data_IF_382910746724
#
_entry.id   IF_382910746724
#
_cell.length_a   1.000
_cell.length_b   1.000
_cell.length_c   1.000
_cell.angle_alpha   90.00
_cell.angle_beta   90.00
_cell.angle_gamma   90.00
#
_symmetry.space_group_name_H-M   'P 1'
#
loop_
_entity.id
_entity.type
_entity.pdbx_description
1 polymer ?
#
# COMPACT_ATOMS: atom_id res chain seq x y z
N UNK A 1 1.93 -24.11 0.77
CA UNK A 1 1.69 -23.39 1.60
C UNK A 1 0.55 -22.50 1.36
N UNK A 2 0.14 -21.83 2.61
CA UNK A 2 -1.55 -21.40 3.22
C UNK A 2 -0.87 -20.12 4.20
N UNK A 3 -1.10 -18.80 2.91
CA UNK A 3 -1.04 -17.20 3.76
C UNK A 3 -2.17 -17.23 4.31
N UNK A 4 -2.96 -16.61 5.79
CA UNK A 4 -3.32 -15.82 6.52
C UNK A 4 -3.08 -14.35 6.13
N UNK A 5 -4.52 -13.78 5.71
CA UNK A 5 -4.31 -12.68 5.38
C UNK A 5 -5.67 -11.92 6.44
N UNK A 6 -5.73 -10.50 6.95
CA UNK A 6 -6.36 -10.16 7.98
C UNK A 6 -7.17 -8.94 6.98
N UNK A 7 -8.40 -8.35 7.30
CA UNK A 7 -8.92 -7.28 6.57
C UNK A 7 -7.86 -5.83 6.30
N UNK A 8 -6.68 -5.71 6.78
CA UNK A 8 -6.24 -5.05 7.22
C UNK A 8 -4.68 -5.08 6.49
N UNK A 9 -4.33 -6.04 5.80
CA UNK A 9 -3.41 -6.76 4.78
C UNK A 9 -3.85 -6.31 3.43
N UNK A 10 -2.79 -5.80 2.67
CA UNK A 10 -2.67 -5.34 1.22
C UNK A 10 -2.13 -6.46 0.58
N UNK A 11 -3.29 -7.15 -0.33
CA UNK A 11 -2.76 -8.21 -1.47
C UNK A 11 -1.55 -7.75 -1.86
N UNK A 12 -1.08 -6.86 -2.63
CA UNK A 12 -0.77 -6.61 -3.46
C UNK A 12 0.76 -6.69 -2.68
N UNK A 13 0.94 -5.95 -1.66
CA UNK A 13 2.05 -6.14 -1.24
C UNK A 13 2.61 -7.49 -0.65
N UNK A 14 1.49 -8.33 0.14
CA UNK A 14 1.66 -10.07 0.22
C UNK A 14 2.04 -10.52 -0.57
N UNK A 15 1.44 -10.18 -1.56
CA UNK A 15 2.09 -10.43 -3.09
C UNK A 15 3.78 -10.90 -3.21
N UNK A 16 4.20 -9.40 -3.03
CA UNK A 16 4.89 -8.47 -3.02
C UNK A 16 6.61 -9.43 -2.57
N UNK A 17 5.96 -9.61 -1.22
CA UNK A 17 6.60 -10.36 0.16
C UNK A 17 7.09 -11.56 -0.31
N UNK A 18 5.69 -12.45 -0.32
CA UNK A 18 5.79 -13.65 -0.94
C UNK A 18 6.70 -14.12 -2.32
N UNK A 19 6.83 -13.07 -3.08
CA UNK A 19 7.57 -13.36 -4.50
C UNK A 19 8.49 -12.93 -3.89
N UNK A 20 9.24 -12.03 -3.08
CA UNK A 20 10.59 -12.16 -2.70
C UNK A 20 11.17 -13.00 -2.41
N UNK A 21 10.58 -13.69 -1.41
CA UNK A 21 11.42 -14.89 -0.89
C UNK A 21 11.40 -16.54 -1.86
N UNK A 22 10.32 -15.97 -2.83
CA UNK A 22 10.44 -17.59 -3.80
C UNK A 22 11.57 -16.67 -4.62
N UNK A 23 11.93 -15.65 -5.11
CA UNK A 23 13.16 -15.02 -5.71
C UNK A 23 14.31 -15.63 -4.88
N UNK A 24 14.48 -15.16 -3.67
CA UNK A 24 15.53 -15.81 -3.28
C UNK A 24 16.30 -17.59 -2.96
N UNK A 25 15.06 -18.41 -3.22
CA UNK A 25 14.99 -19.38 -3.46
C UNK A 25 15.31 -19.54 -5.02
N UNK A 26 15.50 -19.00 -6.21
CA UNK A 26 15.66 -18.92 -7.10
C UNK A 26 17.40 -19.53 -7.20
N UNK A 27 17.45 -20.81 -8.32
CA UNK A 27 18.72 -21.34 -8.33
C UNK A 27 19.03 -20.34 -9.67
N UNK A 28 18.92 -19.54 -10.45
CA UNK A 28 19.24 -18.59 -11.85
C UNK A 28 19.52 -19.36 -12.61
N UNK A 29 19.24 -20.64 -13.03
CA UNK A 29 19.41 -21.18 -14.17
C UNK A 29 18.85 -20.94 -15.75
N UNK A 30 17.55 -20.80 -15.30
CA UNK A 30 16.64 -20.18 -16.61
C UNK A 30 16.34 -18.93 -16.80
N UNK A 31 16.14 -17.86 -17.68
CA UNK A 31 16.10 -16.90 -17.62
C UNK A 31 14.97 -16.46 -17.39
N UNK A 32 13.68 -17.11 -17.65
CA UNK A 32 12.30 -16.81 -17.30
C UNK A 32 12.27 -16.70 -16.12
N UNK A 33 12.71 -17.44 -15.60
CA UNK A 33 12.50 -17.16 -13.75
C UNK A 33 13.26 -16.50 -13.16
N UNK A 34 14.75 -16.36 -13.29
CA UNK A 34 15.71 -15.22 -13.06
C UNK A 34 15.17 -13.66 -13.41
N UNK A 35 14.85 -13.59 -14.92
CA UNK A 35 14.59 -12.10 -15.11
C UNK A 35 13.12 -11.71 -14.92
N UNK A 36 12.19 -12.97 -15.23
CA UNK A 36 11.25 -12.37 -15.23
C UNK A 36 9.88 -12.58 -13.91
N UNK A 37 10.80 -12.91 -12.92
CA UNK A 37 10.07 -13.17 -11.48
C UNK A 37 10.79 -11.32 -10.90
N UNK A 38 12.10 -11.12 -11.31
CA UNK A 38 12.49 -9.74 -10.83
C UNK A 38 11.84 -8.69 -11.41
N UNK A 39 11.39 -8.42 -13.01
CA UNK A 39 10.61 -7.69 -13.55
C UNK A 39 9.10 -7.66 -12.92
N UNK A 40 8.60 -8.91 -12.11
CA UNK A 40 7.30 -9.07 -11.27
C UNK A 40 7.31 -8.22 -10.61
N UNK A 41 8.67 -8.22 -9.62
CA UNK A 41 8.76 -7.78 -8.69
C UNK A 41 8.62 -6.46 -8.66
N UNK A 42 9.27 -5.55 -9.78
CA UNK A 42 9.51 -4.13 -10.10
C UNK A 42 8.56 -3.50 -10.45
N UNK A 43 7.00 -4.53 -10.82
CA UNK A 43 5.91 -4.20 -11.31
C UNK A 43 5.42 -4.25 -10.20
N UNK A 44 5.06 -4.95 -9.78
CA UNK A 44 4.58 -4.65 -7.99
C UNK A 44 4.47 -3.94 -7.15
N UNK A 45 6.09 -3.42 -6.76
CA UNK A 45 6.88 -1.93 -6.41
C UNK A 45 6.31 -0.88 -6.75
N UNK A 46 6.12 -0.56 -8.35
CA UNK A 46 5.20 0.35 -8.89
C UNK A 46 3.66 0.51 -8.63
N UNK A 47 3.02 -0.57 -8.60
CA UNK A 47 1.62 -0.74 -8.07
C UNK A 47 1.63 -0.15 -6.50
N UNK A 48 2.44 -0.61 -5.49
CA UNK A 48 2.49 -0.07 -4.51
C UNK A 48 2.81 1.40 -4.38
N UNK A 49 3.72 2.20 -4.75
CA UNK A 49 3.90 2.96 -5.43
C UNK A 49 3.01 4.16 -6.30
N UNK A 50 1.70 3.66 -6.27
CA UNK A 50 0.69 4.12 -6.65
C UNK A 50 1.25 4.56 -8.31
N UNK A 51 1.81 4.32 -8.72
CA UNK A 51 2.59 4.16 -9.87
C UNK A 51 1.67 3.67 -11.34
N UNK A 52 1.32 2.11 -11.00
CA UNK A 52 1.03 1.18 -12.01
C UNK A 52 -0.17 1.45 -12.90
N UNK A 53 -0.38 0.91 -13.71
CA UNK A 53 -1.45 1.66 -14.68
C UNK A 53 -1.88 0.32 -15.18
N UNK A 54 -3.23 0.08 -16.18
CA UNK A 54 -3.95 -1.17 -16.57
C UNK A 54 -3.06 -1.72 -17.74
N UNK A 55 -2.06 -1.12 -18.37
CA UNK A 55 -0.99 -1.99 -19.41
C UNK A 55 -0.06 -2.75 -18.43
N UNK A 56 0.30 -2.11 -17.33
CA UNK A 56 1.14 -3.04 -16.84
C UNK A 56 0.41 -4.11 -15.94
N UNK A 57 -0.61 -3.69 -15.67
CA UNK A 57 -1.29 -5.04 -14.99
C UNK A 57 -1.45 -6.40 -16.07
N UNK A 58 -2.03 -5.60 -17.73
CA UNK A 58 -1.92 -7.23 -18.71
C UNK A 58 -0.84 -7.72 -18.60
N UNK A 59 0.16 -6.66 -18.89
CA UNK A 59 1.78 -7.19 -19.20
C UNK A 59 2.20 -8.12 -17.96
N UNK A 60 1.71 -8.22 -16.51
CA UNK A 60 2.26 -8.57 -15.52
C UNK A 60 1.56 -10.14 -15.77
N UNK A 61 0.12 -10.13 -16.10
CA UNK A 61 -0.74 -10.98 -16.43
C UNK A 61 -0.07 -11.99 -17.78
N UNK A 62 0.12 -11.36 -18.52
CA UNK A 62 0.92 -12.26 -19.60
C UNK A 62 2.17 -12.66 -19.08
N UNK A 63 3.12 -11.56 -18.90
CA UNK A 63 4.43 -12.33 -18.20
C UNK A 63 4.56 -13.29 -17.62
N UNK A 64 3.37 -13.67 -16.79
CA UNK A 64 3.42 -14.85 -15.85
C UNK A 64 2.84 -15.77 -16.49
N UNK A 65 1.56 -16.17 -17.54
CA UNK A 65 2.17 -16.79 -18.18
C UNK A 65 3.47 -17.73 -19.02
N UNK A 66 3.60 -16.55 -19.62
CA UNK A 66 5.29 -16.84 -19.81
C UNK A 66 5.95 -17.62 -18.89
N UNK A 67 6.11 -17.20 -18.25
CA UNK A 67 6.73 -17.72 -17.15
C UNK A 67 6.62 -19.10 -16.80
N UNK A 68 4.99 -19.28 -16.43
CA UNK A 68 4.66 -20.23 -16.11
C UNK A 68 5.02 -21.71 -16.91
N UNK A 69 4.74 -21.31 -18.09
CA UNK A 69 5.11 -22.14 -19.61
C UNK A 69 6.59 -22.60 -19.47
N UNK A 70 7.09 -21.52 -19.59
CA UNK A 70 8.92 -21.41 -20.11
C UNK A 70 9.69 -21.89 -18.68
N UNK A 71 9.62 -21.59 -17.36
CA UNK A 71 9.98 -22.08 -16.67
C UNK A 71 10.71 -23.45 -16.46
N UNK A 72 11.66 -23.80 -16.24
CA UNK A 72 12.44 -25.49 -16.27
C UNK A 72 11.69 -26.15 -15.19
N UNK A 73 11.71 -25.53 -13.96
CA UNK A 73 11.68 -26.10 -12.32
C UNK A 73 10.38 -25.41 -11.84
N UNK A 74 10.06 -26.60 -10.55
CA UNK A 74 8.85 -25.86 -10.38
C UNK A 74 8.17 -24.43 -9.62
N UNK A 75 10.04 -24.08 -9.07
CA UNK A 75 9.79 -22.36 -8.39
C UNK A 75 9.33 -21.64 -8.85
N UNK A 76 9.91 -21.44 -10.38
CA UNK A 76 9.61 -20.36 -11.14
C UNK A 76 8.11 -20.30 -11.74
N UNK A 77 7.28 -22.16 -12.08
CA UNK A 77 6.28 -22.16 -12.64
C UNK A 77 5.04 -21.66 -11.05
N UNK A 78 5.54 -21.95 -9.66
CA UNK A 78 4.70 -21.50 -8.70
C UNK A 78 4.68 -20.22 -8.36
N UNK A 79 5.97 -18.97 -8.59
CA UNK A 79 6.17 -18.01 -8.55
C UNK A 79 5.12 -16.99 -9.59
N UNK A 80 4.74 -17.75 -10.84
CA UNK A 80 3.78 -17.06 -11.91
C UNK A 80 2.47 -17.38 -11.57
N UNK A 81 2.54 -18.62 -11.06
CA UNK A 81 1.14 -19.25 -10.66
C UNK A 81 0.33 -18.55 -9.27
N UNK A 82 1.16 -17.66 -8.73
CA UNK A 82 0.49 -17.45 -7.67
C UNK A 82 -0.04 -15.96 -7.73
N UNK A 83 1.01 -15.28 -8.66
CA UNK A 83 0.62 -13.90 -9.43
C UNK A 83 -0.56 -14.08 -9.96
N UNK A 84 -0.67 -15.08 -10.58
CA UNK A 84 -2.28 -15.29 -11.67
C UNK A 84 -3.24 -15.35 -10.85
N UNK A 85 -3.19 -15.49 -9.91
CA UNK A 85 -4.08 -16.68 -8.45
C UNK A 85 -4.45 -15.51 -8.09
N UNK A 86 -3.44 -14.02 -7.88
CA UNK A 86 -3.94 -13.19 -7.70
C UNK A 86 -4.47 -11.97 -8.38
N UNK A 87 -4.26 -12.00 -9.71
CA UNK A 87 -4.80 -10.96 -10.28
C UNK A 87 -6.00 -11.83 -10.68
N UNK A 88 -6.74 -12.72 -10.41
CA UNK A 88 -7.79 -13.61 -10.69
C UNK A 88 -8.53 -13.28 -9.72
N UNK A 89 -8.38 -13.32 -8.42
CA UNK A 89 -9.17 -13.28 -7.30
C UNK A 89 -9.47 -12.22 -7.18
N UNK A 90 -8.02 -11.16 -7.11
CA UNK A 90 -8.33 -10.00 -6.57
C UNK A 90 -7.69 -8.68 -7.21
N UNK A 91 -8.57 -9.06 -8.10
CA UNK A 91 -8.14 -7.92 -9.34
C UNK A 91 -8.55 -6.41 -9.28
N UNK A 92 -9.69 -6.30 -8.59
CA UNK A 92 -10.29 -5.20 -8.01
C UNK A 92 -9.06 -4.44 -6.87
N UNK A 93 -8.30 -5.23 -6.17
CA UNK A 93 -7.51 -4.78 -5.31
C UNK A 93 -6.17 -4.12 -6.03
N UNK A 94 -5.92 -4.46 -7.32
CA UNK A 94 -4.76 -4.04 -8.37
C UNK A 94 -5.39 -2.77 -8.66
N UNK A 95 -6.53 -2.52 -9.46
CA UNK A 95 -7.33 -1.98 -9.71
C UNK A 95 -7.46 -0.50 -9.00
N UNK A 96 -7.72 -0.74 -7.68
CA UNK A 96 -7.83 0.49 -6.78
C UNK A 96 -6.52 0.72 -6.34
N UNK A 97 -5.25 0.24 -6.67
CA UNK A 97 -3.91 0.68 -6.41
C UNK A 97 -3.82 1.43 -7.81
N UNK A 98 -3.91 1.03 -8.79
CA UNK A 98 -3.79 2.31 -10.34
C UNK A 98 -4.83 3.40 -10.40
N UNK A 99 -5.51 3.90 -8.97
CA UNK A 99 -6.69 4.70 -8.61
C UNK A 99 -5.94 4.97 -7.30
N UNK A 100 -4.59 5.22 -7.20
CA UNK A 100 -4.30 5.17 -5.97
C UNK A 100 -4.77 5.36 -5.17
N UNK A 101 -5.54 4.28 -4.50
CA UNK A 101 -6.15 4.19 -2.93
C UNK A 101 -5.71 2.64 -3.33
N UNK A 102 -5.52 2.43 -1.28
CA UNK A 102 -5.08 0.97 -1.22
C UNK A 102 -6.18 0.49 -0.34
N UNK A 103 -7.28 -0.17 -0.14
CA UNK A 103 -8.29 -0.82 0.63
C UNK A 103 -8.12 -1.06 1.67
N UNK A 104 -6.66 -1.81 2.22
CA UNK A 104 -6.25 -2.02 3.19
C UNK A 104 -5.63 -0.93 4.11
N UNK A 105 -5.40 -0.11 3.29
CA UNK A 105 -4.56 1.52 4.09
C UNK A 105 -2.90 1.03 4.69
N UNK A 106 -2.37 0.11 4.05
CA UNK A 106 -1.03 -0.17 4.53
C UNK A 106 -0.16 0.28 3.85
N UNK A 107 0.02 0.37 2.04
CA UNK A 107 0.47 1.19 1.27
C UNK A 107 0.98 2.92 1.76
N UNK A 108 2.18 2.81 2.23
CA UNK A 108 2.49 4.01 2.97
C UNK A 108 2.43 5.04 1.69
N UNK A 109 2.75 4.90 0.49
CA UNK A 109 2.53 6.06 -0.61
C UNK A 109 1.05 6.46 -0.72
N UNK A 110 0.24 5.22 -0.84
CA UNK A 110 -1.24 5.40 -1.32
C UNK A 110 -2.02 5.84 -0.15
N UNK A 111 -2.05 6.01 1.13
CA UNK A 111 -2.60 6.84 2.51
C UNK A 111 -2.25 8.08 2.89
N UNK A 112 -3.80 8.64 2.52
CA UNK A 112 -3.20 10.22 3.06
C UNK A 112 -3.77 10.56 5.01
N UNK A 113 -3.56 10.98 5.59
CA UNK A 113 -3.70 11.13 6.62
C UNK A 113 -4.34 12.37 6.45
N UNK A 114 -5.96 12.79 7.09
CA UNK A 114 -6.93 14.15 6.58
C UNK A 114 -6.88 14.64 8.16
N UNK A 115 -7.66 15.51 8.72
CA UNK A 115 -8.26 15.83 9.81
C UNK A 115 -9.52 16.31 9.66
N UNK A 116 -10.32 16.08 9.72
CA UNK A 116 -12.22 16.07 9.80
C UNK A 116 -12.45 17.53 10.62
N UNK A 117 -12.44 18.51 10.64
CA UNK A 117 -12.68 19.62 10.96
C UNK A 117 -13.49 19.83 12.39
N UNK A 118 -14.34 19.12 11.69
CA UNK A 118 -16.18 18.54 12.40
C UNK A 118 -15.83 17.97 14.42
N UNK A 119 -14.50 17.01 13.78
CA UNK A 119 -14.38 16.26 15.01
C UNK A 119 -13.04 16.60 15.41
N UNK A 120 -12.48 17.67 15.42
CA UNK A 120 -11.46 18.11 15.71
C UNK A 120 -11.43 18.76 17.02
N UNK A 121 -11.32 18.09 18.28
CA UNK A 121 -11.04 19.38 19.41
C UNK A 121 -10.06 20.22 20.14
N UNK A 122 -9.38 20.49 19.00
CA UNK A 122 -8.41 21.56 18.84
C UNK A 122 -6.96 21.68 19.81
N UNK A 123 -7.17 20.20 20.61
CA UNK A 123 -6.07 20.05 21.64
C UNK A 123 -4.47 19.85 21.39
N UNK A 124 -4.59 19.78 20.16
CA UNK A 124 -3.06 19.79 19.63
C UNK A 124 -1.74 18.71 20.16
N UNK A 125 -2.42 17.48 20.72
CA UNK A 125 -1.84 16.40 20.73
C UNK A 125 -1.65 15.62 19.59
N UNK A 126 -1.95 15.47 18.22
CA UNK A 126 -1.21 15.29 16.83
C UNK A 126 0.05 16.49 16.66
N UNK A 127 -0.42 17.36 16.75
CA UNK A 127 0.95 18.25 16.15
C UNK A 127 2.26 18.39 17.30
N UNK A 128 2.03 17.97 18.81
CA UNK A 128 2.96 17.60 19.50
C UNK A 128 3.61 16.48 18.85
N UNK A 129 2.74 15.53 18.76
CA UNK A 129 4.09 13.86 18.59
C UNK A 129 3.72 14.11 17.03
N UNK A 130 3.90 14.90 16.35
CA UNK A 130 4.34 14.78 14.86
C UNK A 130 5.84 14.73 14.49
N UNK A 131 6.53 13.89 14.09
CA UNK A 131 8.04 13.93 14.31
C UNK A 131 8.59 14.95 13.21
N UNK A 132 7.94 15.08 12.27
CA UNK A 132 8.24 16.23 10.82
C UNK A 132 7.30 17.78 11.45
N UNK A 133 6.79 17.51 12.28
CA UNK A 133 6.18 19.23 12.52
C UNK A 133 5.31 19.10 11.67
N UNK A 134 4.74 18.30 10.69
CA UNK A 134 3.72 18.35 9.17
C UNK A 134 2.04 18.84 9.85
N UNK A 135 1.99 19.41 11.01
CA UNK A 135 0.41 19.42 11.52
C UNK A 135 0.46 20.60 12.19
N UNK A 136 -0.34 21.81 11.81
CA UNK A 136 -0.24 23.09 12.10
C UNK A 136 -1.65 24.01 12.46
N UNK A 137 -1.96 24.71 13.07
CA UNK A 137 -3.43 25.45 13.61
C UNK A 137 -3.88 25.90 12.21
N UNK A 138 -5.01 25.94 12.10
CA UNK A 138 -5.53 26.38 10.73
C UNK A 138 -6.60 27.73 11.28
N UNK A 139 -7.73 28.49 11.17
CA UNK A 139 -8.10 29.42 11.14
C UNK A 139 -9.44 29.12 11.43
N UNK A 140 -9.90 27.95 11.34
CA UNK A 140 -11.04 27.45 11.39
C UNK A 140 -11.28 26.61 12.62
N UNK A 141 -12.15 26.70 13.40
CA UNK A 141 -12.71 26.06 14.56
C UNK A 141 -13.52 24.19 14.24
N UNK A 142 -12.86 24.00 15.32
CA UNK A 142 -13.20 22.56 15.30
C UNK A 142 -14.77 22.51 16.04
N UNK A 143 -14.71 20.99 16.64
CA UNK A 143 -15.65 20.61 17.87
C UNK A 143 -15.97 21.30 18.92
N UNK A 144 -15.07 22.23 19.58
CA UNK A 144 -14.53 23.24 20.29
C UNK A 144 -14.64 24.56 20.08
N UNK A 145 -15.99 25.36 19.73
CA UNK A 145 -15.95 26.66 19.21
C UNK A 145 -15.00 27.52 19.71
N UNK A 146 -14.11 27.22 20.72
CA UNK A 146 -13.15 28.04 21.12
C UNK A 146 -11.35 27.41 21.12
N UNK A 147 -11.38 26.33 20.13
CA UNK A 147 -10.29 26.11 20.01
C UNK A 147 -10.02 25.73 18.14
N UNK A 148 -9.25 26.74 17.51
CA UNK A 148 -9.06 26.16 16.25
C UNK A 148 -8.92 24.79 16.11
N UNK A 149 -8.92 24.58 14.91
CA UNK A 149 -8.56 23.11 14.44
C UNK A 149 -7.07 22.73 13.70
N UNK A 150 -6.76 21.58 13.89
CA UNK A 150 -5.68 21.70 13.03
C UNK A 150 -6.02 20.54 11.88
N UNK A 151 -4.76 21.10 10.82
CA UNK A 151 -4.97 20.43 9.23
C UNK A 151 -3.19 19.75 9.21
N UNK A 152 -3.20 18.41 8.38
CA UNK A 152 -2.12 18.55 7.65
C UNK A 152 -1.55 18.93 6.17
N UNK A 153 0.23 18.89 6.44
CA UNK A 153 0.56 19.21 5.47
C UNK A 153 1.29 17.90 4.83
N UNK A 154 0.59 17.88 4.13
CA UNK A 154 0.28 16.40 2.83
C UNK A 154 1.94 16.64 1.86
N UNK A 155 2.98 17.74 1.83
CA UNK A 155 4.19 17.76 1.71
C UNK A 155 5.29 17.30 2.68
N UNK A 156 5.17 17.43 4.04
CA UNK A 156 5.93 17.35 4.89
C UNK A 156 5.56 16.35 5.57
N UNK A 157 4.37 15.31 5.85
CA UNK A 157 3.95 14.20 6.03
C UNK A 157 4.64 12.70 6.00
N UNK A 158 5.36 12.08 6.52
CA UNK A 158 5.78 11.02 6.55
C UNK A 158 4.93 10.27 6.72
N UNK A 159 3.72 10.06 6.77
CA UNK A 159 2.75 9.34 6.44
C UNK A 159 3.09 8.04 7.83
N UNK A 160 3.60 8.48 9.04
CA UNK A 160 3.89 7.46 10.25
C UNK A 160 2.59 7.20 10.79
N UNK A 161 1.70 7.49 10.93
CA UNK A 161 0.03 6.90 11.43
C UNK A 161 0.21 7.49 13.06
N UNK A 162 1.42 7.97 13.47
CA UNK A 162 1.22 8.64 15.13
C UNK A 162 0.22 9.20 14.99
N UNK A 163 0.33 10.49 14.74
CA UNK A 163 -1.35 11.51 14.67
C UNK A 163 -2.53 10.66 14.93
N UNK A 164 -3.07 9.73 14.18
CA UNK A 164 -3.90 8.82 14.39
C UNK A 164 -4.57 8.33 15.83
N UNK A 165 -3.17 7.39 16.46
CA UNK A 165 -3.03 6.86 17.52
C UNK A 165 -3.07 7.80 18.98
N UNK A 166 -2.86 8.75 18.24
CA UNK A 166 -2.34 9.96 19.35
C UNK A 166 -4.10 10.87 19.80
N UNK A 167 -5.19 10.57 18.71
CA UNK A 167 -6.15 11.47 18.51
C UNK A 167 -6.95 10.80 19.80
N UNK A 168 -7.30 11.63 20.63
CA UNK A 168 -8.36 11.57 21.77
C UNK A 168 -9.97 11.58 21.33
N UNK A 169 -10.18 12.78 19.83
CA UNK A 169 -11.81 12.44 19.55
C UNK A 169 -12.53 11.06 19.32
N UNK A 170 -13.64 11.43 19.85
CA UNK A 170 -14.83 10.41 19.58
C UNK A 170 -16.06 11.34 18.77
N UNK A 171 -16.06 10.53 17.39
CA UNK A 171 -15.23 10.06 16.56
C UNK A 171 -13.93 10.82 16.16
N UNK A 172 -12.79 9.80 15.92
CA UNK A 172 -11.75 10.18 15.13
C UNK A 172 -11.68 11.30 14.97
N UNK A 173 -10.51 12.46 14.93
CA UNK A 173 -10.55 13.60 13.64
C UNK A 173 -9.78 13.26 12.75
N UNK A 174 -9.02 12.58 13.08
CA UNK A 174 -8.07 12.04 12.17
C UNK A 174 -8.66 11.12 11.21
N UNK A 175 -8.26 10.53 9.84
CA UNK A 175 -8.97 9.55 9.31
C UNK A 175 -7.85 9.43 7.90
N UNK A 176 -7.80 8.38 7.19
CA UNK A 176 -6.97 7.69 6.04
C UNK A 176 -8.06 7.43 5.07
#
# INVERSE_FOLDING_TARGET
>A
NIAFLDADDCIVQSLRFTLTSLYEETCGKCTPCRIGVMRILETLDRFIAGKGTEEEMRRLKELSLYIRRTSLCAVGKKAAGIVLSALEKFEDEFRAHIAKKCPAGSCKALVEYRIVTANCLGCGMCARNCPVNAISKTDLFGKNPRLNAYAIDATKCVKCGTCLTKCPAKPKAIVR
#
